data_IF_481084853247
#
_entry.id   IF_481084853247
#
_cell.length_a   1.000
_cell.length_b   1.000
_cell.length_c   1.000
_cell.angle_alpha   90.00
_cell.angle_beta   90.00
_cell.angle_gamma   90.00
#
_symmetry.space_group_name_H-M   'P 1'
#
loop_
_entity.id
_entity.type
_entity.pdbx_description
1 polymer ?
#
# COMPACT_ATOMS: atom_id res chain seq x y z
N UNK A 1 -16.47 2.61 -9.05
CA UNK A 1 -15.36 2.18 -10.47
C UNK A 1 -14.64 1.21 -10.13
N UNK A 2 -14.31 -0.14 -10.64
CA UNK A 2 -13.59 -1.39 -10.63
C UNK A 2 -12.15 -1.26 -10.11
N UNK A 3 -11.93 -1.81 -8.83
CA UNK A 3 -10.49 -1.65 -8.43
C UNK A 3 -9.50 -2.13 -9.25
N UNK A 4 -8.45 -1.69 -9.57
CA UNK A 4 -7.24 -2.26 -10.27
C UNK A 4 -6.82 -3.71 -10.24
N UNK A 5 -7.01 -4.76 -11.02
CA UNK A 5 -6.37 -5.97 -11.03
C UNK A 5 -5.17 -6.45 -11.21
N UNK A 6 -4.48 -7.26 -10.61
CA UNK A 6 -3.13 -7.83 -11.33
C UNK A 6 -2.26 -7.00 -10.87
N UNK A 7 -1.10 -7.68 -10.74
CA UNK A 7 0.36 -6.46 -9.86
C UNK A 7 0.46 -5.60 -10.99
N UNK A 8 0.41 -5.48 -11.80
CA UNK A 8 1.27 -4.68 -13.16
C UNK A 8 0.05 -3.01 -13.19
N UNK A 9 -1.28 -3.30 -12.76
CA UNK A 9 -2.71 -2.40 -12.66
C UNK A 9 -2.35 -2.04 -11.31
N UNK A 10 -2.23 -2.59 -10.12
CA UNK A 10 -2.11 -2.13 -8.77
C UNK A 10 -0.83 -1.58 -8.42
N UNK A 11 0.79 -1.94 -8.88
CA UNK A 11 1.66 -1.29 -8.54
C UNK A 11 1.46 -0.04 -9.81
N UNK A 12 1.08 0.19 -10.68
CA UNK A 12 0.94 1.53 -11.71
C UNK A 12 -0.21 2.55 -10.43
N UNK A 13 -1.51 1.94 -9.65
CA UNK A 13 -2.27 2.72 -9.43
C UNK A 13 -1.47 3.22 -7.90
N UNK A 14 -0.97 2.56 -7.54
CA UNK A 14 -0.34 2.81 -5.83
C UNK A 14 1.37 3.91 -6.09
N UNK A 15 1.98 3.69 -7.30
CA UNK A 15 2.72 4.65 -7.56
C UNK A 15 2.36 5.91 -7.97
N UNK A 16 0.89 6.06 -8.52
CA UNK A 16 0.41 7.24 -9.00
C UNK A 16 -0.06 7.95 -7.59
N UNK A 17 -0.75 7.26 -6.70
CA UNK A 17 -0.91 7.63 -5.72
C UNK A 17 -0.17 8.40 -4.93
N UNK A 18 1.37 7.78 -4.51
CA UNK A 18 2.33 7.91 -3.54
C UNK A 18 2.99 8.95 -3.98
N UNK A 19 2.91 9.85 -5.86
CA UNK A 19 3.57 10.62 -6.39
C UNK A 19 2.32 11.69 -6.42
N UNK A 20 1.02 11.84 -6.03
CA UNK A 20 -0.07 13.05 -6.18
C UNK A 20 0.06 13.01 -5.06
N UNK A 21 0.05 12.23 -3.56
CA UNK A 21 -0.17 12.47 -2.45
C UNK A 21 -1.36 12.10 -2.25
N UNK A 22 -2.11 11.79 -3.16
CA UNK A 22 -3.38 10.84 -2.81
C UNK A 22 -3.24 9.54 -2.06
N UNK A 23 -3.34 9.63 -1.03
CA UNK A 23 -3.33 8.64 -0.17
C UNK A 23 -3.77 9.14 1.29
N UNK A 24 -3.51 7.94 2.12
CA UNK A 24 -4.40 8.33 3.43
C UNK A 24 -3.07 7.05 4.34
N UNK A 25 -2.92 7.34 5.83
CA UNK A 25 -2.24 6.09 6.13
C UNK A 25 -3.54 5.38 6.90
N UNK A 26 -3.52 4.29 6.90
CA UNK A 26 -4.17 3.00 7.81
C UNK A 26 -4.31 3.60 9.48
N UNK A 27 -5.41 3.58 10.06
CA UNK A 27 -5.24 4.33 11.74
C UNK A 27 -5.50 2.45 12.16
N UNK A 28 -4.63 2.91 12.91
CA UNK A 28 -5.03 1.32 14.09
C UNK A 28 -4.69 1.45 15.49
N UNK A 29 -5.76 0.95 15.89
CA UNK A 29 -5.57 1.45 17.39
C UNK A 29 -5.10 0.46 18.25
N UNK A 30 -4.36 -0.28 17.69
CA UNK A 30 -3.85 -1.56 18.85
C UNK A 30 -1.95 -1.69 18.21
N UNK A 31 -1.33 -1.30 17.75
CA UNK A 31 -0.07 -1.80 17.10
C UNK A 31 0.72 -0.92 17.57
N UNK A 32 1.83 -0.72 18.21
CA UNK A 32 2.82 -0.29 18.67
C UNK A 32 4.23 -0.07 17.49
N UNK A 33 3.48 -0.88 16.29
CA UNK A 33 4.46 -0.60 15.22
C UNK A 33 3.82 0.87 13.99
N UNK A 34 5.17 1.46 14.51
CA UNK A 34 5.00 2.88 13.65
C UNK A 34 4.92 2.84 12.12
N UNK A 35 3.64 3.42 11.63
CA UNK A 35 3.61 3.24 9.89
C UNK A 35 4.78 4.64 10.01
N UNK A 36 6.20 4.11 9.04
CA UNK A 36 6.77 4.97 8.73
C UNK A 36 6.67 5.86 7.98
N UNK A 37 5.54 5.74 6.79
CA UNK A 37 5.04 6.87 5.92
C UNK A 37 4.50 7.62 7.00
N UNK A 38 3.75 7.54 7.77
CA UNK A 38 2.97 8.37 8.75
C UNK A 38 3.74 9.16 9.52
N UNK A 39 4.95 8.39 10.36
CA UNK A 39 5.76 9.52 11.03
C UNK A 39 6.58 10.16 10.26
N UNK A 40 7.21 9.80 8.97
CA UNK A 40 7.65 10.64 7.73
C UNK A 40 9.34 10.40 8.30
N UNK A 41 9.33 9.01 9.12
CA UNK A 41 10.54 8.29 8.95
C UNK A 41 10.99 8.05 7.27
N UNK A 42 10.21 7.21 6.61
CA UNK A 42 10.43 7.19 5.10
C UNK A 42 9.61 8.24 4.51
N UNK A 43 10.04 8.51 3.27
CA UNK A 43 9.72 9.57 2.15
C UNK A 43 8.21 8.98 1.25
N UNK A 44 7.07 9.39 0.33
CA UNK A 44 6.73 8.44 -0.17
C UNK A 44 7.50 8.32 -1.46
N UNK A 45 8.68 8.65 -1.81
CA UNK A 45 9.52 8.73 -3.12
C UNK A 45 10.27 7.58 -2.82
N UNK A 46 11.14 7.20 -1.51
CA UNK A 46 11.63 6.04 -0.90
C UNK A 46 10.41 4.72 -1.14
N UNK A 47 9.06 4.71 -0.64
CA UNK A 47 8.29 3.72 -0.63
C UNK A 47 7.61 3.82 -2.55
N UNK A 48 8.00 4.48 -3.25
CA UNK A 48 7.90 4.53 -4.47
C UNK A 48 9.10 3.81 -5.06
N UNK A 49 10.23 3.94 -4.61
CA UNK A 49 11.38 3.33 -4.67
C UNK A 49 11.60 1.73 -4.62
N UNK A 50 10.64 1.56 -3.02
CA UNK A 50 10.73 0.26 -2.70
C UNK A 50 9.74 -0.71 -3.56
N UNK A 51 8.34 0.23 -4.29
CA UNK A 51 7.73 -0.39 -4.95
C UNK A 51 8.01 -0.70 -6.64
N UNK A 52 8.51 0.27 -6.94
CA UNK A 52 9.22 -0.19 -8.10
C UNK A 52 10.52 -0.78 -8.37
N UNK A 53 11.32 -1.45 -7.48
CA UNK A 53 12.22 -2.54 -7.03
C UNK A 53 11.36 -3.87 -6.72
N UNK A 54 10.04 -3.94 -6.52
CA UNK A 54 9.43 -5.02 -6.58
C UNK A 54 8.96 -5.68 -7.77
N UNK A 55 8.33 -7.05 -7.57
CA UNK A 55 7.84 -7.60 -8.57
C UNK A 55 6.70 -8.33 -8.24
N UNK A 56 6.54 -9.28 -9.51
CA UNK A 56 5.37 -10.28 -8.92
C UNK A 56 5.42 -11.61 -7.81
N UNK A 57 6.41 -11.66 -7.52
CA UNK A 57 6.70 -13.01 -6.26
C UNK A 57 7.33 -12.04 -5.28
N UNK A 58 7.43 -10.61 -4.59
CA UNK A 58 7.07 -10.19 -3.62
C UNK A 58 5.64 -9.13 -3.35
N UNK A 59 4.83 -10.05 -4.12
CA UNK A 59 2.90 -9.44 -4.07
C UNK A 59 2.35 -10.89 -3.66
N UNK A 60 1.56 -10.01 -2.44
CA UNK A 60 0.38 -10.92 -2.11
C UNK A 60 -0.88 -9.76 -2.59
N UNK A 61 -1.97 -10.70 -2.80
CA UNK A 61 -3.42 -9.86 -2.24
C UNK A 61 -4.33 -10.84 -1.93
N UNK A 62 -5.13 -10.42 -0.76
CA UNK A 62 -6.17 -11.03 -0.17
C UNK A 62 -7.10 -10.28 -0.19
N UNK A 63 -8.74 -10.76 0.34
CA UNK A 63 -9.81 -9.82 0.89
C UNK A 63 -9.26 -9.06 2.11
N UNK A 64 -9.79 -7.77 2.01
CA UNK A 64 -9.46 -7.54 3.52
C UNK A 64 -10.73 -7.88 4.55
N UNK A 65 -10.30 -8.36 5.72
CA UNK A 65 -11.02 -8.99 6.59
C UNK A 65 -12.04 -8.02 6.80
N UNK A 66 -12.29 -6.69 7.15
CA UNK A 66 -13.19 -6.46 7.29
C UNK A 66 -14.64 -5.83 6.75
N UNK A 67 -13.73 -5.94 5.14
CA UNK A 67 -14.68 -5.46 3.77
C UNK A 67 -14.43 -6.49 2.79
N UNK A 68 -14.91 -7.82 2.59
CA UNK A 68 -14.34 -8.77 1.69
C UNK A 68 -14.87 -8.35 -0.01
N UNK A 69 -15.37 -7.19 -0.10
CA UNK A 69 -15.13 -6.47 -1.46
C UNK A 69 -13.77 -5.73 -1.89
N UNK A 70 -13.46 -5.61 -0.66
CA UNK A 70 -12.13 -4.99 -0.95
C UNK A 70 -10.28 -6.04 -0.79
N UNK A 71 -9.80 -5.75 -2.07
CA UNK A 71 -8.44 -6.13 -2.25
C UNK A 71 -7.80 -5.70 -1.02
N UNK A 72 -7.19 -5.94 -0.43
CA UNK A 72 -5.90 -5.64 0.53
C UNK A 72 -4.67 -6.15 0.00
N UNK A 73 -3.82 -5.36 -0.31
CA UNK A 73 -2.18 -5.66 -1.52
C UNK A 73 -1.16 -5.73 -0.26
N UNK A 74 -0.22 -6.69 -0.58
CA UNK A 74 0.95 -6.47 0.09
C UNK A 74 2.14 -6.62 -0.60
N UNK A 75 2.93 -5.60 -0.47
CA UNK A 75 4.38 -5.79 -1.46
C UNK A 75 5.42 -6.26 0.14
N UNK A 76 6.02 -7.34 -0.42
CA UNK A 76 7.71 -8.07 0.90
C UNK A 76 8.80 -7.55 0.15
N UNK A 77 9.53 -6.89 0.52
CA UNK A 77 10.73 -6.46 -0.92
C UNK A 77 12.36 -6.45 0.56
N UNK A 78 13.04 -6.82 0.49
CA UNK A 78 13.97 -6.09 1.17
C UNK A 78 14.12 -6.00 2.29
N UNK A 79 12.96 -7.00 3.44
CA UNK A 79 12.70 -6.82 4.92
C UNK A 79 11.68 -5.33 4.91
N UNK A 80 10.97 -4.79 3.90
CA UNK A 80 10.19 -3.86 3.59
C UNK A 80 8.60 -4.46 3.43
N UNK A 81 7.88 -4.60 4.23
CA UNK A 81 6.23 -4.23 4.61
C UNK A 81 5.53 -3.43 4.37
N UNK A 82 4.67 -3.40 2.61
CA UNK A 82 4.11 -2.22 2.39
C UNK A 82 2.52 -2.60 2.30
N UNK A 83 1.97 -2.66 3.54
CA UNK A 83 0.26 -2.65 2.75
C UNK A 83 -0.62 -1.78 2.12
N UNK A 84 -1.13 -2.16 1.35
CA UNK A 84 -2.77 -1.12 1.11
C UNK A 84 -3.32 -1.34 0.48
N UNK A 85 -4.65 -0.90 0.35
CA UNK A 85 -6.03 -0.89 -0.20
C UNK A 85 -6.68 0.27 -0.87
N UNK A 86 -7.16 0.05 -1.97
CA UNK A 86 -8.00 0.89 -2.82
C UNK A 86 -9.92 0.99 -2.45
N UNK A 87 -10.17 2.04 -1.32
CA UNK A 87 -11.09 2.91 -0.97
C UNK A 87 -11.88 3.66 -1.85
N UNK A 88 -13.58 2.88 -2.27
CA UNK A 88 -13.89 3.48 -2.96
C UNK A 88 -14.47 5.01 -2.49
N UNK A 89 -14.51 6.15 -3.02
CA UNK A 89 -14.54 6.45 -4.43
C UNK A 89 -13.16 6.46 -4.85
N UNK A 90 -12.05 6.71 -4.22
CA UNK A 90 -10.56 7.22 -5.08
C UNK A 90 -9.56 7.13 -3.58
N UNK A 91 -9.73 6.64 -2.35
CA UNK A 91 -9.00 7.19 -1.13
C UNK A 91 -8.34 5.45 -1.19
N UNK A 92 -6.84 5.61 -1.38
CA UNK A 92 -5.92 4.81 -0.72
C UNK A 92 -5.33 4.66 0.47
N UNK A 93 -5.25 3.61 1.50
CA UNK A 93 -5.00 3.62 2.53
C UNK A 93 -3.76 2.68 2.48
N UNK A 94 -2.49 3.24 3.07
CA UNK A 94 -0.99 2.84 3.24
C UNK A 94 -0.70 2.63 4.86
N UNK A 95 0.00 1.57 4.79
CA UNK A 95 0.68 1.49 5.77
C UNK A 95 2.38 0.64 5.26
N UNK A 96 3.25 1.80 6.17
CA UNK A 96 4.88 0.94 5.61
C UNK A 96 5.14 0.65 6.75
N UNK A 97 5.81 -0.66 7.42
CA UNK A 97 6.84 -0.91 7.99
C UNK A 97 8.20 -1.98 7.73
N UNK A 98 8.99 -1.69 8.85
CA UNK A 98 10.19 -2.59 8.55
C UNK A 98 10.52 -3.50 9.76
#
# INVERSE_FOLDING_TARGET
>A
MAQPQGFKAVKRAILAALHSGDYQHEARDHINVKNLLATGEVSAEDVAGIIRGSDGASYACSRLHADLAIDCHVIRSRGWYVKFYFANPSTIFISVHR
#
